data_IF_465806719643
#
_entry.id   IF_465806719643
#
_cell.length_a   1.000
_cell.length_b   1.000
_cell.length_c   1.000
_cell.angle_alpha   90.00
_cell.angle_beta   90.00
_cell.angle_gamma   90.00
#
_symmetry.space_group_name_H-M   'P 1'
#
loop_
_entity.id
_entity.type
_entity.pdbx_description
1 polymer ?
#
# COMPACT_ATOMS: atom_id res chain seq x y z
N UNK A 1 18.23 -5.90 96.75
CA UNK A 1 19.18 -5.58 95.81
C UNK A 1 17.90 -5.26 95.01
N UNK A 2 17.23 -3.96 94.09
CA UNK A 2 17.86 -2.54 93.67
C UNK A 2 17.48 -3.06 91.62
N UNK A 3 16.70 -2.98 91.61
CA UNK A 3 15.65 -2.25 90.51
C UNK A 3 16.53 -1.68 89.63
N UNK A 4 15.90 -1.58 88.20
CA UNK A 4 15.44 -0.50 87.30
C UNK A 4 16.19 -0.69 85.69
N UNK A 5 15.58 -1.11 84.38
CA UNK A 5 14.84 -0.07 83.67
C UNK A 5 16.36 0.49 82.72
N UNK A 6 16.62 0.81 81.68
CA UNK A 6 15.76 0.66 80.35
C UNK A 6 16.69 0.64 79.23
N UNK A 7 15.38 1.11 78.16
CA UNK A 7 15.86 1.87 77.00
C UNK A 7 16.67 1.29 75.59
N UNK A 8 15.86 1.25 74.53
CA UNK A 8 15.93 1.19 73.24
C UNK A 8 17.34 2.22 72.70
N UNK A 9 18.01 2.23 71.59
CA UNK A 9 18.38 3.24 70.19
C UNK A 9 18.59 2.59 69.14
N UNK A 10 17.44 3.64 68.47
CA UNK A 10 17.61 2.83 67.15
C UNK A 10 19.03 3.38 66.22
N UNK A 11 19.47 2.80 65.25
CA UNK A 11 20.37 3.34 64.55
C UNK A 11 20.30 3.60 63.37
N UNK A 12 20.34 5.13 62.81
CA UNK A 12 19.62 5.60 61.58
C UNK A 12 21.33 5.30 60.78
N UNK A 13 20.90 4.82 59.58
CA UNK A 13 21.72 4.74 58.91
C UNK A 13 22.35 5.67 57.97
N UNK A 14 22.63 6.68 58.64
CA UNK A 14 23.17 7.87 57.29
C UNK A 14 23.61 7.52 55.93
N UNK A 15 23.10 7.23 55.01
CA UNK A 15 23.78 6.99 53.38
C UNK A 15 24.49 8.10 53.10
N UNK A 16 26.05 8.86 53.25
CA UNK A 16 26.32 10.17 52.65
C UNK A 16 26.93 9.11 51.77
N UNK A 17 26.50 9.73 50.52
CA UNK A 17 27.18 9.29 49.09
C UNK A 17 28.25 10.49 49.05
N UNK A 18 29.16 9.70 49.09
CA UNK A 18 30.34 10.39 48.88
C UNK A 18 30.41 11.20 47.32
N UNK A 19 30.63 12.77 46.64
CA UNK A 19 30.70 12.54 45.62
C UNK A 19 32.49 12.63 45.50
N UNK A 20 32.01 11.99 44.17
CA UNK A 20 33.54 11.29 43.99
C UNK A 20 34.38 12.29 42.82
N UNK A 21 35.52 12.25 43.28
CA UNK A 21 36.79 13.58 42.85
C UNK A 21 37.02 13.10 41.61
N UNK A 22 36.69 14.36 40.67
CA UNK A 22 37.24 13.95 39.46
C UNK A 22 38.74 14.08 39.28
N UNK A 23 39.26 12.60 38.56
CA UNK A 23 40.67 13.09 38.38
C UNK A 23 41.49 14.49 37.28
N UNK A 24 42.28 14.84 37.66
CA UNK A 24 42.68 15.71 36.87
C UNK A 24 43.16 14.87 35.50
N UNK A 25 42.57 15.88 34.64
CA UNK A 25 43.19 15.19 33.49
C UNK A 25 44.75 15.60 32.80
N UNK A 26 45.35 14.64 32.46
CA UNK A 26 46.57 15.20 31.78
C UNK A 26 46.95 15.91 30.69
N UNK A 27 47.92 16.86 30.04
CA UNK A 27 48.12 17.97 30.16
C UNK A 27 47.74 17.22 28.24
N UNK A 28 48.06 16.08 27.60
CA UNK A 28 47.63 15.85 26.11
C UNK A 28 46.42 16.03 25.96
N UNK A 29 45.37 15.72 26.91
CA UNK A 29 43.94 16.41 26.92
C UNK A 29 43.42 17.19 26.49
N UNK A 30 43.98 18.15 26.97
CA UNK A 30 43.67 19.75 27.13
C UNK A 30 43.12 20.15 26.12
N UNK A 31 43.83 20.15 24.55
CA UNK A 31 43.16 20.67 23.25
C UNK A 31 42.01 19.84 22.94
N UNK A 32 41.21 18.86 23.66
CA UNK A 32 40.46 18.12 22.91
C UNK A 32 39.23 18.06 24.05
N UNK A 33 39.68 18.29 25.33
CA UNK A 33 39.27 18.24 26.61
C UNK A 33 38.18 19.53 26.80
N UNK A 34 36.55 19.48 27.17
CA UNK A 34 36.47 21.10 27.18
C UNK A 34 34.74 20.31 28.25
N UNK A 35 34.25 21.37 28.50
CA UNK A 35 32.98 21.41 29.08
C UNK A 35 31.91 21.65 27.76
N UNK A 36 31.12 20.88 27.81
CA UNK A 36 29.87 20.90 26.79
C UNK A 36 28.79 22.20 27.52
N UNK A 37 28.56 23.02 26.30
CA UNK A 37 27.95 24.08 27.00
C UNK A 37 26.26 24.09 26.55
N UNK A 38 26.00 22.69 26.42
CA UNK A 38 24.40 22.31 26.85
C UNK A 38 23.84 22.81 27.74
N UNK A 39 22.68 23.77 27.64
CA UNK A 39 21.75 23.98 29.01
C UNK A 39 20.98 22.74 29.21
N UNK A 40 20.74 22.51 30.65
CA UNK A 40 19.62 21.45 31.23
C UNK A 40 18.50 21.11 30.45
N UNK A 41 17.93 22.37 29.93
CA UNK A 41 16.64 22.06 28.85
C UNK A 41 17.09 21.42 27.91
N UNK A 42 18.38 21.33 27.15
CA UNK A 42 18.58 21.11 25.87
C UNK A 42 18.58 19.76 26.28
N UNK A 43 19.47 18.95 26.78
CA UNK A 43 19.74 17.99 27.09
C UNK A 43 18.48 17.19 27.55
N UNK A 44 17.49 17.80 28.82
CA UNK A 44 16.61 16.85 28.87
C UNK A 44 15.06 17.04 27.47
N UNK A 45 15.50 17.82 26.72
CA UNK A 45 14.69 18.43 25.51
C UNK A 45 14.82 16.98 24.51
N UNK A 46 16.49 16.46 24.23
CA UNK A 46 16.58 15.65 23.55
C UNK A 46 16.51 14.08 24.08
N UNK A 47 16.38 13.92 25.32
CA UNK A 47 16.18 12.63 25.81
C UNK A 47 14.72 12.20 25.70
N UNK A 48 14.03 13.09 25.91
CA UNK A 48 12.74 12.81 25.31
C UNK A 48 12.48 12.95 24.26
N UNK A 49 12.97 13.44 23.56
CA UNK A 49 13.19 13.36 21.41
C UNK A 49 13.85 11.61 21.42
N UNK A 50 14.24 11.34 22.40
CA UNK A 50 15.08 10.23 21.54
C UNK A 50 14.39 8.93 21.96
N UNK A 51 13.50 9.16 22.58
CA UNK A 51 12.33 8.23 23.14
C UNK A 51 11.33 7.53 22.22
N UNK A 52 10.77 8.72 21.06
CA UNK A 52 10.17 7.87 19.68
C UNK A 52 11.30 7.38 19.12
N UNK A 53 12.35 8.14 18.66
CA UNK A 53 13.27 7.42 18.01
C UNK A 53 13.64 6.05 18.42
N UNK A 54 13.66 5.75 19.69
CA UNK A 54 14.17 4.46 20.00
C UNK A 54 12.92 3.32 19.83
N UNK A 55 11.77 4.47 19.95
CA UNK A 55 10.44 3.63 19.65
C UNK A 55 10.44 2.67 18.33
N UNK A 56 11.11 3.24 16.97
CA UNK A 56 11.05 2.36 15.99
C UNK A 56 11.72 1.38 15.81
N UNK A 57 12.94 1.34 16.47
CA UNK A 57 13.82 0.17 16.55
C UNK A 57 13.04 -1.02 17.00
N UNK A 58 12.54 -0.39 18.27
CA UNK A 58 11.92 -1.48 18.89
C UNK A 58 10.63 -2.40 18.38
N UNK A 59 9.92 -1.20 17.41
CA UNK A 59 8.60 -1.97 16.72
C UNK A 59 9.36 -2.69 15.73
N UNK A 60 10.10 -2.51 14.86
CA UNK A 60 11.08 -2.98 13.73
C UNK A 60 11.84 -4.89 14.18
N UNK A 61 11.76 -4.36 15.77
CA UNK A 61 12.55 -5.75 16.27
C UNK A 61 11.18 -6.88 16.46
N UNK A 62 10.20 -5.88 16.95
CA UNK A 62 8.97 -6.41 17.58
C UNK A 62 8.02 -6.85 16.78
N UNK A 63 8.19 -6.53 14.95
CA UNK A 63 7.40 -6.82 13.90
C UNK A 63 8.31 -8.33 13.14
N UNK A 64 9.35 -8.73 13.56
CA UNK A 64 9.75 -9.90 12.67
C UNK A 64 9.52 -10.94 13.66
N UNK A 65 9.31 -10.42 15.12
CA UNK A 65 8.45 -11.68 15.93
C UNK A 65 6.91 -12.39 15.26
N UNK A 66 6.37 -10.78 15.38
CA UNK A 66 4.86 -11.27 15.10
C UNK A 66 4.74 -11.58 13.94
N UNK A 67 5.24 -11.42 12.99
CA UNK A 67 5.22 -11.76 11.33
C UNK A 67 5.37 -13.00 11.53
N UNK A 68 6.47 -13.61 12.49
CA UNK A 68 6.88 -15.25 12.57
C UNK A 68 5.95 -16.09 12.87
N UNK A 69 5.09 -15.09 14.32
CA UNK A 69 4.12 -15.91 14.79
C UNK A 69 2.65 -15.93 14.33
N UNK A 70 2.39 -14.83 13.20
CA UNK A 70 1.06 -14.68 12.48
C UNK A 70 1.56 -15.99 10.95
N UNK A 71 2.47 -15.88 10.38
CA UNK A 71 2.73 -17.15 9.61
C UNK A 71 2.24 -18.49 9.96
N UNK A 72 3.13 -18.85 11.18
CA UNK A 72 2.92 -20.47 12.04
C UNK A 72 1.62 -20.37 12.48
N UNK A 73 0.28 -19.33 12.90
CA UNK A 73 -0.33 -20.16 13.31
C UNK A 73 -1.55 -19.47 12.22
N UNK A 74 -1.88 -18.75 11.12
CA UNK A 74 -2.57 -18.27 10.62
C UNK A 74 -1.98 -18.48 8.81
N UNK A 75 -3.06 -19.00 7.99
CA UNK A 75 -2.51 -19.03 6.29
C UNK A 75 -2.65 -17.28 6.21
N UNK A 76 -2.03 -17.28 4.87
CA UNK A 76 -1.98 -16.08 4.76
C UNK A 76 -1.54 -15.68 3.21
N UNK A 77 -3.04 -15.01 2.45
CA UNK A 77 -2.61 -14.77 0.70
C UNK A 77 -2.47 -13.46 0.62
N UNK A 78 -1.49 -13.02 -0.19
CA UNK A 78 -0.81 -11.83 -0.65
C UNK A 78 -1.48 -11.89 -2.27
N UNK A 79 -1.93 -10.64 -2.39
CA UNK A 79 -2.37 -10.40 -4.08
C UNK A 79 -1.76 -9.06 -4.00
N UNK A 80 -0.65 -9.28 -5.24
CA UNK A 80 0.10 -8.38 -5.59
C UNK A 80 0.01 -8.10 -7.06
N UNK A 81 -0.08 -6.33 -7.04
CA UNK A 81 -0.68 -5.65 -8.71
C UNK A 81 0.61 -6.47 -9.14
N UNK A 82 0.69 -6.92 -10.87
CA UNK A 82 1.92 -6.71 -11.56
C UNK A 82 1.64 -6.86 -13.02
N UNK A 83 2.60 -6.35 -13.75
CA UNK A 83 2.23 -6.19 -15.06
C UNK A 83 1.51 -7.36 -15.88
N UNK A 84 1.40 -8.74 -15.14
CA UNK A 84 0.76 -9.74 -15.84
C UNK A 84 -0.66 -10.44 -15.48
N UNK A 85 -1.35 -9.64 -14.68
CA UNK A 85 -2.42 -9.84 -14.31
C UNK A 85 -2.37 -9.97 -12.52
N UNK A 86 -1.41 -9.84 -11.39
CA UNK A 86 -1.61 -10.00 -10.47
C UNK A 86 -0.13 -11.41 -10.43
N UNK A 87 -0.21 -11.48 -8.96
CA UNK A 87 0.26 -12.68 -8.47
C UNK A 87 -0.30 -12.84 -7.20
N UNK A 88 -0.76 -14.16 -6.87
CA UNK A 88 -1.39 -14.63 -5.76
C UNK A 88 -0.11 -15.68 -4.95
N UNK A 89 0.14 -15.45 -4.04
CA UNK A 89 0.93 -16.34 -2.73
C UNK A 89 -0.25 -16.56 -1.71
N UNK A 90 -0.11 -17.82 -1.26
CA UNK A 90 -0.48 -18.72 0.26
C UNK A 90 0.89 -18.81 1.12
N UNK A 91 0.79 -18.28 1.64
CA UNK A 91 1.58 -19.07 2.69
C UNK A 91 0.77 -19.64 3.83
N UNK A 92 1.25 -20.98 3.99
CA UNK A 92 0.20 -22.26 4.97
C UNK A 92 1.68 -22.28 5.95
N UNK A 93 0.67 -22.64 7.41
CA UNK A 93 1.96 -22.51 8.42
C UNK A 93 2.68 -23.78 8.34
N UNK A 94 3.77 -23.69 8.47
CA UNK A 94 4.80 -24.80 8.51
C UNK A 94 5.08 -24.86 6.85
N UNK A 95 4.47 -24.97 6.33
CA UNK A 95 5.04 -24.78 4.61
C UNK A 95 5.62 -23.14 3.88
N UNK A 96 6.58 -23.93 2.53
CA UNK A 96 6.65 -23.15 1.92
C UNK A 96 6.06 -22.39 1.19
N UNK A 97 6.06 -21.25 0.85
CA UNK A 97 5.21 -20.28 0.21
C UNK A 97 4.48 -20.52 -1.12
N UNK A 98 3.14 -20.87 -1.35
CA UNK A 98 2.73 -21.21 -2.59
C UNK A 98 2.62 -20.19 -3.70
N UNK A 99 3.14 -19.79 -4.99
CA UNK A 99 2.98 -19.01 -6.08
C UNK A 99 1.83 -19.53 -6.58
N UNK A 100 0.57 -18.69 -6.60
CA UNK A 100 -0.57 -19.23 -7.58
C UNK A 100 0.04 -19.58 -9.20
N UNK A 101 -0.41 -20.35 -9.93
CA UNK A 101 -0.10 -20.65 -11.25
C UNK A 101 -0.47 -18.88 -12.08
N UNK A 102 0.10 -18.47 -13.18
CA UNK A 102 0.48 -16.98 -13.60
C UNK A 102 -1.53 -17.19 -14.57
N UNK A 103 -1.84 -15.33 -14.75
CA UNK A 103 -2.85 -15.93 -15.73
C UNK A 103 -2.34 -16.30 -16.62
N UNK A 104 -3.39 -16.63 -17.66
CA UNK A 104 -3.18 -17.07 -18.78
C UNK A 104 -2.74 -16.03 -19.97
N UNK A 105 -1.62 -16.59 -20.22
CA UNK A 105 -0.62 -15.42 -21.65
C UNK A 105 -1.45 -14.26 -22.74
N UNK A 106 -3.05 -15.19 -22.49
CA UNK A 106 -3.86 -13.96 -23.60
C UNK A 106 -4.38 -13.02 -22.87
N UNK A 107 -3.93 -13.06 -21.08
CA UNK A 107 -4.34 -11.63 -20.88
C UNK A 107 -3.36 -10.67 -21.07
N UNK A 108 -2.00 -11.15 -21.19
CA UNK A 108 -0.91 -10.41 -21.78
C UNK A 108 -0.61 -9.95 -22.74
N UNK A 109 -1.36 -10.81 -23.40
CA UNK A 109 -1.63 -10.61 -24.97
C UNK A 109 -2.65 -8.92 -25.54
N UNK A 110 -3.74 -9.56 -24.83
CA UNK A 110 -4.24 -8.53 -25.16
C UNK A 110 -4.40 -7.24 -24.68
N UNK A 111 -3.90 -7.19 -23.18
CA UNK A 111 -3.24 -6.24 -22.85
C UNK A 111 -2.33 -4.93 -23.03
N UNK A 112 -1.12 -6.09 -24.04
CA UNK A 112 -0.10 -5.44 -24.89
C UNK A 112 -0.51 -4.60 -25.51
N UNK A 113 -1.00 -5.45 -26.41
CA UNK A 113 -2.16 -4.59 -27.58
C UNK A 113 -2.86 -3.19 -27.26
N UNK A 114 -3.75 -3.70 -26.39
CA UNK A 114 -4.30 -2.18 -25.23
C UNK A 114 -3.46 -0.97 -25.39
N UNK A 115 -2.20 -1.31 -24.38
CA UNK A 115 -1.71 -0.75 -23.93
C UNK A 115 -0.89 0.05 -24.95
N UNK A 116 -0.34 -0.90 -26.15
CA UNK A 116 0.68 0.19 -27.41
C UNK A 116 -0.01 0.91 -28.04
N UNK A 117 -1.44 1.18 -27.73
CA UNK A 117 -2.74 2.68 -28.15
C UNK A 117 -2.78 3.28 -27.44
N UNK A 118 -2.18 3.17 -26.00
CA UNK A 118 -2.48 4.42 -24.66
C UNK A 118 -1.07 5.02 -24.94
N UNK A 119 0.01 4.19 -25.07
CA UNK A 119 1.24 4.45 -25.20
C UNK A 119 1.57 5.32 -26.08
N UNK A 120 0.66 5.30 -27.85
CA UNK A 120 0.85 6.33 -28.53
C UNK A 120 0.42 7.68 -27.88
N UNK A 121 -0.64 7.79 -27.07
CA UNK A 121 -0.77 9.20 -26.70
C UNK A 121 0.18 9.78 -25.51
N UNK A 122 0.99 8.87 -25.06
CA UNK A 122 2.05 9.20 -23.91
C UNK A 122 3.12 9.81 -24.83
N UNK A 123 3.41 9.25 -26.01
CA UNK A 123 4.53 9.50 -27.07
C UNK A 123 4.54 10.55 -27.67
N UNK A 124 3.05 10.99 -28.17
CA UNK A 124 2.98 12.44 -28.72
C UNK A 124 2.84 13.15 -28.30
N UNK A 125 1.93 13.05 -26.99
CA UNK A 125 1.40 14.39 -25.91
C UNK A 125 2.53 15.56 -26.07
N UNK A 126 4.05 15.27 -25.65
CA UNK A 126 4.77 16.55 -25.29
C UNK A 126 4.45 17.15 -26.78
N UNK A 127 4.56 16.31 -27.97
CA UNK A 127 4.76 17.19 -29.04
C UNK A 127 3.39 17.77 -29.79
N UNK A 128 2.35 17.05 -28.89
CA UNK A 128 1.18 18.09 -30.04
C UNK A 128 1.26 19.69 -30.24
N UNK A 129 0.97 20.01 -31.66
CA UNK A 129 0.77 20.95 -32.29
C UNK A 129 1.80 21.84 -32.33
N UNK A 130 2.84 21.02 -31.94
CA UNK A 130 4.40 21.56 -31.84
C UNK A 130 5.42 20.96 -33.25
N UNK A 131 4.66 21.47 -34.12
CA UNK A 131 5.58 21.43 -35.27
C UNK A 131 6.84 21.60 -35.90
N UNK A 132 7.78 22.71 -34.68
CA UNK A 132 9.37 22.54 -35.08
C UNK A 132 10.05 21.60 -34.36
N UNK A 133 9.00 20.85 -33.20
CA UNK A 133 9.53 20.07 -32.26
C UNK A 133 9.71 18.84 -33.23
N UNK A 134 10.53 17.80 -33.81
CA UNK A 134 10.96 16.79 -34.61
C UNK A 134 11.40 15.52 -33.75
N UNK A 135 11.67 15.74 -32.32
CA UNK A 135 12.49 15.09 -31.27
C UNK A 135 11.70 13.54 -31.07
N UNK A 136 10.39 13.70 -31.55
CA UNK A 136 9.25 12.43 -31.60
C UNK A 136 9.42 11.41 -33.06
N UNK A 137 10.14 11.86 -33.79
CA UNK A 137 10.28 10.83 -35.00
C UNK A 137 11.06 9.96 -35.13
N UNK A 138 11.82 9.59 -34.14
CA UNK A 138 12.93 8.46 -33.78
C UNK A 138 11.89 7.18 -32.99
N UNK A 139 11.42 7.98 -31.81
CA UNK A 139 10.69 7.15 -31.24
C UNK A 139 9.33 6.49 -31.76
N UNK A 140 8.85 7.44 -32.60
CA UNK A 140 7.83 6.76 -33.56
C UNK A 140 7.79 5.49 -34.30
N UNK A 141 9.14 6.12 -35.13
CA UNK A 141 9.33 5.07 -36.36
C UNK A 141 9.91 3.71 -35.57
N UNK A 142 10.68 3.52 -34.13
CA UNK A 142 10.78 2.04 -33.99
C UNK A 142 9.96 1.76 -33.10
N UNK A 143 8.33 2.47 -32.46
CA UNK A 143 7.35 1.96 -31.91
C UNK A 143 6.45 1.24 -33.62
N UNK A 144 6.54 2.09 -34.00
CA UNK A 144 5.73 1.40 -35.54
C UNK A 144 6.12 0.18 -35.77
N UNK A 145 7.68 0.15 -36.02
CA UNK A 145 8.57 -1.03 -36.26
C UNK A 145 8.14 -2.52 -35.17
N UNK A 146 7.72 -2.42 -34.00
CA UNK A 146 7.33 -3.13 -33.52
C UNK A 146 6.19 -3.48 -33.12
N UNK A 147 5.21 -2.49 -33.44
CA UNK A 147 3.17 -2.91 -34.04
C UNK A 147 3.44 -3.59 -35.35
N UNK A 148 4.32 -2.96 -36.20
CA UNK A 148 3.88 -3.79 -37.67
C UNK A 148 4.73 -5.64 -37.50
N UNK A 149 5.45 -5.48 -36.23
CA UNK A 149 6.12 -6.57 -36.18
C UNK A 149 5.12 -7.80 -34.98
N UNK A 150 4.02 -6.73 -34.45
CA UNK A 150 3.19 -7.78 -34.04
C UNK A 150 1.73 -8.25 -34.73
N UNK A 151 1.32 -7.08 -35.70
CA UNK A 151 0.29 -7.05 -36.76
C UNK A 151 0.55 -8.65 -37.34
N UNK A 152 2.25 -8.77 -37.70
CA UNK A 152 2.23 -9.87 -38.85
C UNK A 152 2.21 -11.20 -38.25
N UNK A 153 2.66 -11.12 -36.63
CA UNK A 153 2.78 -12.72 -36.20
C UNK A 153 1.46 -12.84 -35.44
N UNK A 154 0.43 -12.04 -35.16
CA UNK A 154 -0.29 -11.87 -34.54
C UNK A 154 -1.69 -13.20 -34.27
N UNK A 155 -1.52 -14.07 -35.88
CA UNK A 155 -2.03 -15.41 -35.92
C UNK A 155 -1.21 -16.50 -35.61
N UNK A 156 -0.14 -16.51 -34.77
CA UNK A 156 0.95 -17.25 -34.04
C UNK A 156 0.02 -17.23 -32.91
N UNK A 157 -0.45 -16.05 -32.26
CA UNK A 157 -0.73 -16.52 -30.92
C UNK A 157 -1.76 -17.00 -30.19
N UNK A 158 -2.05 -17.36 -29.05
CA UNK A 158 -3.16 -18.39 -28.66
C UNK A 158 -4.48 -17.40 -28.65
N UNK A 159 -4.80 -16.47 -29.55
CA UNK A 159 -5.82 -15.54 -28.90
C UNK A 159 -6.69 -16.45 -30.00
N UNK A 160 -7.88 -15.54 -29.52
CA UNK A 160 -8.96 -16.74 -29.92
C UNK A 160 -9.73 -15.86 -31.66
N UNK A 161 -10.14 -16.70 -32.49
CA UNK A 161 -10.02 -15.65 -33.49
C UNK A 161 -10.63 -13.93 -33.86
N UNK A 162 -11.48 -14.28 -32.94
CA UNK A 162 -12.44 -12.90 -32.74
C UNK A 162 -11.52 -11.59 -32.12
N UNK A 163 -10.96 -12.45 -31.47
CA UNK A 163 -9.55 -11.34 -30.19
C UNK A 163 -8.60 -11.23 -31.50
N UNK A 164 -8.43 -11.97 -31.93
CA UNK A 164 -7.08 -11.58 -33.18
C UNK A 164 -7.77 -10.85 -34.14
N UNK A 165 -9.16 -10.59 -34.44
CA UNK A 165 -9.46 -10.00 -35.66
C UNK A 165 -9.75 -8.53 -34.79
N UNK A 166 -10.23 -8.12 -33.28
CA UNK A 166 -10.23 -7.21 -32.75
C UNK A 166 -9.15 -6.15 -32.65
N UNK A 167 -7.75 -7.37 -32.48
CA UNK A 167 -6.23 -6.80 -31.87
C UNK A 167 -5.67 -5.97 -33.48
N UNK A 168 -6.04 -6.80 -34.42
CA UNK A 168 -5.71 -6.74 -35.82
C UNK A 168 -6.05 -5.35 -36.50
N UNK A 169 -7.31 -4.48 -36.11
CA UNK A 169 -8.05 -3.44 -36.16
C UNK A 169 -7.43 -2.73 -35.27
N UNK A 170 -7.02 -3.12 -33.99
CA UNK A 170 -6.49 -2.05 -33.19
C UNK A 170 -4.54 -1.45 -33.37
N UNK A 171 -3.94 -2.28 -33.92
CA UNK A 171 -2.71 -2.37 -34.35
C UNK A 171 -2.77 -1.81 -35.95
N UNK A 172 -3.49 -2.33 -36.86
CA UNK A 172 -3.49 -1.46 -38.58
C UNK A 172 -3.97 0.06 -37.89
N UNK A 173 -4.93 0.40 -36.65
CA UNK A 173 -5.26 1.97 -36.76
C UNK A 173 -3.96 2.63 -36.29
N UNK A 174 -3.51 2.10 -35.15
CA UNK A 174 -2.71 2.48 -34.58
C UNK A 174 -0.89 2.65 -35.63
N UNK A 175 -0.72 1.79 -36.49
CA UNK A 175 0.42 1.79 -37.46
C UNK A 175 -0.11 3.45 -38.65
N UNK A 176 -1.96 3.36 -38.63
CA UNK A 176 -1.93 4.26 -39.62
C UNK A 176 -2.26 5.82 -39.22
N UNK A 177 -2.00 6.01 -37.95
CA UNK A 177 -2.05 6.57 -37.02
C UNK A 177 -0.48 7.53 -36.98
N UNK A 178 0.60 6.52 -36.60
CA UNK A 178 1.51 7.03 -36.98
C UNK A 178 2.14 7.36 -38.39
N UNK A 179 2.04 6.83 -39.11
CA UNK A 179 2.47 6.50 -40.33
C UNK A 179 1.56 8.06 -41.04
N UNK A 180 0.48 8.62 -40.86
CA UNK A 180 -0.17 10.05 -40.74
C UNK A 180 0.64 10.91 -40.15
N UNK A 181 1.07 11.06 -38.89
CA UNK A 181 2.06 11.80 -38.49
C UNK A 181 3.21 12.05 -39.14
N UNK A 182 3.74 11.17 -39.06
CA UNK A 182 4.96 10.63 -39.70
C UNK A 182 5.31 11.22 -41.25
N UNK A 183 4.30 11.47 -41.91
CA UNK A 183 3.89 12.00 -43.03
C UNK A 183 3.70 13.64 -43.17
N UNK A 184 3.25 13.70 -42.48
CA UNK A 184 2.58 15.51 -42.09
C UNK A 184 3.73 15.77 -40.90
N UNK A 185 4.27 15.24 -40.08
CA UNK A 185 5.49 15.59 -39.52
C UNK A 185 5.45 16.87 -38.52
N UNK A 186 4.19 16.18 -38.20
CA UNK A 186 3.20 17.12 -36.92
C UNK A 186 2.17 15.88 -36.30
N UNK A 187 1.95 16.05 -35.09
CA UNK A 187 1.10 15.73 -34.54
C UNK A 187 -0.45 16.73 -34.11
N UNK A 188 -1.10 16.69 -34.80
CA UNK A 188 -2.30 17.88 -34.87
C UNK A 188 -3.35 17.17 -33.52
N UNK A 189 -3.71 18.19 -32.58
CA UNK A 189 -4.77 17.64 -31.33
C UNK A 189 -5.92 17.34 -32.43
N UNK A 190 -6.66 17.41 -33.22
CA UNK A 190 -7.74 16.90 -33.71
C UNK A 190 -7.56 15.54 -34.28
N UNK A 191 -6.61 15.33 -34.65
CA UNK A 191 -6.08 13.68 -35.28
C UNK A 191 -5.95 12.83 -34.16
N UNK A 192 -5.24 13.38 -32.66
CA UNK A 192 -5.06 12.91 -31.71
C UNK A 192 -6.13 12.09 -31.21
N UNK A 193 -7.75 13.40 -31.13
CA UNK A 193 -8.54 12.99 -30.36
C UNK A 193 -9.59 11.98 -31.39
N UNK A 194 -9.86 12.34 -33.10
CA UNK A 194 -9.85 11.29 -34.09
C UNK A 194 -9.91 9.76 -33.93
N UNK A 195 -8.49 9.95 -33.56
CA UNK A 195 -7.88 8.46 -33.47
C UNK A 195 -8.58 8.15 -32.00
N UNK A 196 -8.28 8.46 -30.91
CA UNK A 196 -8.43 7.97 -29.56
C UNK A 196 -10.59 7.77 -29.51
N UNK A 197 -11.14 8.42 -30.20
CA UNK A 197 -12.38 8.20 -30.90
C UNK A 197 -12.77 6.39 -31.62
N UNK A 198 -11.72 6.23 -32.61
CA UNK A 198 -11.66 5.45 -33.18
C UNK A 198 -11.45 4.18 -32.31
N UNK A 199 -10.76 4.26 -32.02
CA UNK A 199 -9.78 2.96 -30.97
C UNK A 199 -10.96 2.45 -29.61
N UNK A 200 -11.84 3.68 -29.14
CA UNK A 200 -12.53 3.31 -27.77
C UNK A 200 -13.14 2.19 -28.02
N UNK A 201 -13.68 1.83 -29.15
CA UNK A 201 -14.99 0.69 -28.81
C UNK A 201 -14.20 -0.23 -28.68
N UNK A 202 -13.01 -0.95 -29.80
CA UNK A 202 -11.78 -2.26 -29.86
C UNK A 202 -11.46 -2.27 -28.34
N UNK A 203 -10.63 -1.03 -28.07
CA UNK A 203 -9.82 -1.03 -26.66
C UNK A 203 -10.69 -1.34 -25.46
N UNK A 204 -11.94 -0.92 -25.74
CA UNK A 204 -13.21 -1.98 -24.35
C UNK A 204 -13.51 -3.09 -24.53
N UNK A 205 -13.46 -3.88 -26.15
CA UNK A 205 -13.53 -5.11 -25.77
C UNK A 205 -12.37 -5.77 -25.07
N UNK A 206 -10.98 -5.78 -25.82
CA UNK A 206 -9.83 -6.28 -25.16
C UNK A 206 -9.61 -5.81 -23.53
N UNK A 207 -10.53 -4.97 -23.06
CA UNK A 207 -10.43 -4.55 -21.68
C UNK A 207 -11.33 -5.69 -21.38
N UNK A 208 -12.58 -5.60 -21.96
CA UNK A 208 -13.59 -6.73 -21.21
C UNK A 208 -13.01 -8.31 -21.11
N UNK A 209 -11.94 -8.78 -21.85
CA UNK A 209 -11.86 -9.93 -22.42
C UNK A 209 -10.63 -10.26 -21.57
N UNK A 210 -9.55 -9.05 -21.30
CA UNK A 210 -8.89 -9.44 -20.25
C UNK A 210 -9.36 -8.94 -18.94
N UNK A 211 -10.14 -8.82 -18.55
CA UNK A 211 -10.76 -8.75 -17.28
C UNK A 211 -11.44 -10.32 -17.21
N UNK A 212 -12.70 -10.74 -18.13
CA UNK A 212 -12.59 -11.96 -17.99
C UNK A 212 -11.87 -13.03 -17.78
N UNK A 213 -10.89 -13.01 -18.42
CA UNK A 213 -9.83 -14.00 -18.43
C UNK A 213 -9.06 -13.55 -16.92
N UNK A 214 -8.52 -12.65 -16.69
CA UNK A 214 -8.43 -11.95 -15.22
C UNK A 214 -9.06 -12.95 -13.80
N UNK A 215 -10.46 -12.75 -14.13
CA UNK A 215 -11.19 -12.85 -13.09
C UNK A 215 -11.45 -14.71 -12.86
N UNK A 216 -11.69 -14.97 -14.04
CA UNK A 216 -12.36 -16.22 -14.08
C UNK A 216 -10.96 -17.46 -13.44
N UNK A 217 -9.50 -16.60 -13.96
CA UNK A 217 -8.53 -17.35 -13.52
C UNK A 217 -8.17 -17.30 -12.04
N UNK A 218 -8.30 -15.75 -11.62
CA UNK A 218 -8.31 -15.87 -9.83
C UNK A 218 -8.98 -16.55 -9.04
N UNK A 219 -10.57 -16.56 -9.77
CA UNK A 219 -11.40 -17.42 -9.24
C UNK A 219 -11.36 -19.01 -8.95
N UNK A 220 -11.04 -19.25 -9.86
CA UNK A 220 -10.17 -20.66 -10.08
C UNK A 220 -9.49 -21.05 -8.76
N UNK A 221 -8.28 -20.16 -8.71
CA UNK A 221 -7.33 -20.18 -7.38
C UNK A 221 -7.50 -19.91 -6.09
N UNK A 222 -8.68 -19.37 -5.85
CA UNK A 222 -9.10 -19.20 -4.44
C UNK A 222 -10.03 -20.15 -4.48
N UNK A 223 -10.81 -20.53 -5.23
CA UNK A 223 -12.19 -21.82 -5.12
C UNK A 223 -11.01 -23.18 -4.59
N UNK A 224 -10.00 -23.27 -5.31
CA UNK A 224 -9.25 -24.59 -4.87
C UNK A 224 -8.25 -24.29 -3.46
N UNK A 225 -7.67 -23.23 -3.04
CA UNK A 225 -7.26 -22.85 -1.92
C UNK A 225 -7.93 -22.66 -1.01
N UNK A 226 -9.26 -22.41 -1.26
CA UNK A 226 -10.35 -22.48 0.28
C UNK A 226 -10.54 -23.85 0.24
N UNK A 227 -11.22 -24.94 -0.97
CA UNK A 227 -10.87 -26.16 -0.76
C UNK A 227 -9.83 -26.89 0.15
N UNK A 228 -8.81 -26.39 -0.55
CA UNK A 228 -7.30 -26.63 0.57
C UNK A 228 -6.98 -26.65 1.81
N UNK A 229 -7.38 -25.50 2.28
CA UNK A 229 -7.09 -24.83 3.28
C UNK A 229 -8.38 -25.04 4.54
N UNK A 230 -9.76 -25.47 3.89
CA UNK A 230 -10.96 -26.09 4.51
C UNK A 230 -10.90 -25.26 5.99
N UNK A 231 -11.58 -25.76 6.85
CA UNK A 231 -11.95 -25.28 8.34
C UNK A 231 -10.50 -23.54 8.34
N UNK A 232 -9.14 -23.66 8.29
CA UNK A 232 -8.56 -23.13 8.17
C UNK A 232 -8.96 -21.45 7.61
N UNK A 233 -9.62 -21.58 6.40
CA UNK A 233 -9.94 -20.41 5.85
C UNK A 233 -10.51 -19.44 6.41
N UNK A 234 -11.15 -20.11 7.75
CA UNK A 234 -12.32 -18.83 8.47
C UNK A 234 -10.95 -18.50 9.30
N UNK A 235 -9.84 -18.63 9.21
CA UNK A 235 -9.05 -17.79 10.32
C UNK A 235 -7.67 -17.54 9.28
N UNK A 236 -8.17 -17.45 8.02
CA UNK A 236 -7.08 -16.88 7.07
C UNK A 236 -7.43 -15.16 6.91
N UNK A 237 -6.32 -14.75 7.03
CA UNK A 237 -5.53 -12.99 6.42
C UNK A 237 -5.19 -13.17 4.75
N UNK A 238 -6.19 -12.07 4.20
CA UNK A 238 -5.54 -11.75 2.85
C UNK A 238 -5.40 -10.03 2.72
N UNK A 239 -4.41 -10.35 2.15
CA UNK A 239 -3.85 -8.37 2.33
C UNK A 239 -3.69 -8.07 -0.07
N UNK A 240 -4.36 -7.33 -0.74
CA UNK A 240 -4.28 -6.64 -1.69
C UNK A 240 -3.82 -5.10 -1.60
N UNK A 241 -2.72 -4.81 -2.44
CA UNK A 241 -2.46 -3.72 -2.95
C UNK A 241 -3.11 -2.57 -3.81
N UNK A 242 -3.09 -1.48 -3.85
CA UNK A 242 -3.89 -0.36 -4.73
C UNK A 242 -2.82 1.09 -4.66
N UNK A 243 -3.60 1.49 -5.78
CA UNK A 243 -3.29 2.67 -5.94
C UNK A 243 -4.26 3.73 -5.96
N UNK A 244 -4.12 5.11 -5.52
CA UNK A 244 -5.68 5.81 -5.39
C UNK A 244 -6.73 5.47 -6.81
N UNK A 245 -5.94 5.52 -7.63
CA UNK A 245 -6.94 5.13 -9.18
C UNK A 245 -7.87 4.63 -9.46
N UNK A 246 -7.25 2.99 -8.83
CA UNK A 246 -7.38 1.47 -8.91
C UNK A 246 -8.17 1.10 -7.72
N UNK A 247 -8.24 1.88 -6.37
CA UNK A 247 -8.81 1.07 -5.35
C UNK A 247 -10.65 0.97 -5.33
N UNK A 248 -11.08 1.68 -6.25
CA UNK A 248 -12.44 1.36 -6.12
C UNK A 248 -13.01 -0.19 -6.84
N UNK A 249 -12.14 -0.27 -7.98
CA UNK A 249 -12.35 -1.43 -8.90
C UNK A 249 -11.29 -2.22 -8.76
N UNK A 250 -10.57 -2.65 -7.74
CA UNK A 250 -9.13 -3.07 -7.54
C UNK A 250 -9.80 -4.63 -7.90
N UNK A 251 -9.54 -5.54 -8.99
CA UNK A 251 -10.05 -6.55 -9.44
C UNK A 251 -9.36 -7.67 -8.52
N UNK A 252 -8.09 -7.70 -7.91
CA UNK A 252 -7.44 -9.12 -7.41
C UNK A 252 -8.72 -9.23 -5.90
N UNK A 253 -8.81 -7.39 -4.92
CA UNK A 253 -9.27 -7.10 -4.07
C UNK A 253 -11.08 -7.93 -4.11
N UNK A 254 -11.41 -7.14 -5.21
CA UNK A 254 -12.58 -7.56 -5.40
C UNK A 254 -13.02 -9.21 -5.86
N UNK A 255 -11.88 -9.99 -6.12
CA UNK A 255 -12.01 -11.22 -6.36
C UNK A 255 -11.78 -12.15 -5.16
N UNK A 256 -11.21 -11.19 -3.81
CA UNK A 256 -10.95 -12.21 -2.60
C UNK A 256 -11.93 -11.67 -1.87
N UNK A 257 -12.49 -10.77 -2.14
CA UNK A 257 -13.82 -10.20 -1.26
C UNK A 257 -15.20 -11.40 -1.46
N UNK A 258 -15.07 -11.87 -2.76
CA UNK A 258 -16.35 -12.83 -3.02
C UNK A 258 -16.10 -14.13 -2.28
N UNK A 259 -14.77 -14.73 -1.69
CA UNK A 259 -14.59 -15.70 -0.93
C UNK A 259 -14.70 -15.74 0.68
N UNK A 260 -14.02 -14.19 0.68
CA UNK A 260 -13.97 -14.09 2.06
C UNK A 260 -15.35 -13.37 2.57
N UNK A 261 -16.19 -12.78 2.37
CA UNK A 261 -17.40 -12.12 2.50
C UNK A 261 -17.24 -10.56 3.07
N UNK A 262 -18.46 -9.94 2.67
CA UNK A 262 -18.60 -8.58 3.50
C UNK A 262 -17.66 -8.42 4.99
N UNK A 263 -17.88 -8.98 5.54
CA UNK A 263 -17.67 -9.04 7.03
C UNK A 263 -16.00 -9.29 7.42
N UNK A 264 -15.32 -9.41 6.58
CA UNK A 264 -13.93 -9.69 6.53
C UNK A 264 -13.63 -8.37 6.25
N UNK A 265 -13.57 -7.63 5.52
CA UNK A 265 -13.18 -6.31 4.96
C UNK A 265 -13.24 -5.78 6.12
N UNK A 266 -11.78 -4.86 6.22
CA UNK A 266 -10.93 -4.23 7.05
C UNK A 266 -10.92 -5.31 8.29
N UNK A 267 -11.30 -6.67 7.89
CA UNK A 267 -11.08 -7.17 9.46
C UNK A 267 -9.96 -8.58 8.98
N UNK A 268 -9.87 -9.09 8.37
CA UNK A 268 -8.71 -10.51 7.63
C UNK A 268 -8.72 -10.46 6.66
N UNK A 269 -9.57 -9.45 5.35
CA UNK A 269 -9.42 -8.92 4.37
C UNK A 269 -9.42 -7.74 3.76
N UNK A 270 -7.58 -7.13 3.72
CA UNK A 270 -7.04 -5.81 3.67
C UNK A 270 -7.08 -5.28 2.68
N UNK A 271 -7.30 -3.99 2.08
CA UNK A 271 -6.57 -3.25 1.10
C UNK A 271 -5.74 -2.19 1.32
N UNK A 272 -4.52 -2.25 0.92
CA UNK A 272 -3.48 -1.59 1.23
C UNK A 272 -3.05 -0.74 -0.07
N UNK A 273 -3.09 0.71 0.23
CA UNK A 273 -2.67 1.54 -0.65
C UNK A 273 -1.48 1.92 -0.76
N UNK A 274 -0.60 1.42 -1.85
CA UNK A 274 0.75 1.92 -1.83
C UNK A 274 1.01 2.47 -2.88
N UNK A 275 2.52 3.69 -2.70
CA UNK A 275 2.57 4.45 -3.63
C UNK A 275 2.93 3.87 -5.39
N UNK A 276 3.68 2.93 -5.29
CA UNK A 276 3.87 1.96 -6.33
C UNK A 276 2.30 1.52 -7.28
N UNK A 277 2.67 1.45 -8.24
CA UNK A 277 1.43 0.50 -9.02
C UNK A 277 2.07 -1.22 -8.38
N UNK A 278 3.24 -1.67 -8.34
CA UNK A 278 3.72 -2.93 -7.95
C UNK A 278 4.40 -2.84 -6.37
N UNK A 279 4.23 -3.86 -5.97
CA UNK A 279 5.18 -4.02 -4.37
C UNK A 279 5.57 -5.55 -4.32
N UNK A 280 5.80 -5.46 -3.27
CA UNK A 280 6.99 -7.17 -3.03
C UNK A 280 6.30 -7.50 -2.06
N UNK A 281 6.53 -8.73 -1.80
CA UNK A 281 5.76 -9.76 -0.94
C UNK A 281 6.54 -9.40 0.62
N UNK A 282 7.64 -8.63 0.51
CA UNK A 282 8.15 -7.99 2.23
C UNK A 282 7.54 -6.91 2.84
N UNK A 283 7.13 -5.86 1.64
CA UNK A 283 6.85 -4.71 1.97
C UNK A 283 5.27 -5.06 2.47
N UNK A 284 4.64 -6.22 1.29
CA UNK A 284 2.68 -6.64 2.31
C UNK A 284 2.54 -7.22 3.37
N UNK A 285 3.71 -8.11 3.56
CA UNK A 285 3.71 -9.06 4.79
C UNK A 285 3.97 -7.84 5.93
N UNK A 286 5.10 -6.92 5.97
CA UNK A 286 5.16 -6.20 6.74
C UNK A 286 4.14 -5.01 6.95
N UNK A 287 3.39 -4.89 6.11
CA UNK A 287 2.25 -3.86 6.37
C UNK A 287 1.09 -4.35 7.07
N UNK A 288 0.96 -5.97 6.20
CA UNK A 288 -0.30 -6.89 7.07
C UNK A 288 0.30 -7.12 8.43
N UNK A 289 1.25 -6.93 8.81
CA UNK A 289 1.69 -7.88 10.31
C UNK A 289 1.72 -6.55 11.17
N UNK A 290 2.15 -5.23 10.43
CA UNK A 290 1.84 -3.99 11.28
C UNK A 290 0.33 -3.80 11.77
N UNK A 291 -0.26 -3.98 10.84
CA UNK A 291 -2.00 -3.71 10.60
C UNK A 291 -2.08 -4.91 11.88
N UNK A 292 -2.34 -6.11 11.97
CA UNK A 292 -2.25 -7.13 12.86
C UNK A 292 -1.98 -6.90 14.23
N UNK A 293 -0.78 -5.96 14.96
CA UNK A 293 -0.12 -5.79 15.69
C UNK A 293 -0.54 -4.92 16.08
N UNK A 294 -0.88 -2.99 15.84
CA UNK A 294 -1.21 -2.62 16.28
C UNK A 294 -2.68 -2.60 16.92
N UNK A 295 -3.36 -3.36 16.40
CA UNK A 295 -4.88 -3.89 16.95
C UNK A 295 -4.63 -4.18 18.32
N UNK A 296 -3.63 -5.07 18.51
CA UNK A 296 -3.32 -5.26 20.17
C UNK A 296 -2.95 -4.39 21.08
N UNK A 297 -2.15 -3.45 20.54
CA UNK A 297 -1.78 -2.43 21.41
C UNK A 297 -3.20 -1.59 21.49
N UNK A 298 -4.31 -1.40 20.20
CA UNK A 298 -5.69 -0.29 20.30
C UNK A 298 -6.36 -1.32 21.43
N UNK A 299 -6.39 -2.12 21.44
CA UNK A 299 -7.51 -3.26 22.34
C UNK A 299 -6.72 -3.10 24.19
N UNK A 300 -5.28 -3.15 24.31
CA UNK A 300 -4.45 -3.19 25.07
C UNK A 300 -4.74 -1.93 26.06
N UNK A 301 -4.60 -0.84 25.27
CA UNK A 301 -4.71 1.08 25.95
C UNK A 301 -5.60 1.14 26.16
N UNK A 302 -6.57 1.05 25.09
CA UNK A 302 -7.77 1.76 24.50
C UNK A 302 -9.07 1.08 24.69
N UNK A 303 -9.16 -0.34 25.02
CA UNK A 303 -9.97 -1.22 25.04
C UNK A 303 -10.83 -1.64 23.54
N UNK A 304 -10.19 -1.05 22.39
CA UNK A 304 -10.96 -1.09 21.27
C UNK A 304 -9.79 -1.87 20.46
N UNK A 305 -10.16 -2.44 19.78
CA UNK A 305 -9.17 -3.13 18.51
C UNK A 305 -8.75 -2.85 17.34
N UNK A 306 -9.76 -2.27 17.02
CA UNK A 306 -9.44 -1.52 15.58
C UNK A 306 -9.43 -0.35 15.65
N UNK A 307 -8.88 0.08 17.20
CA UNK A 307 -8.87 2.07 17.33
C UNK A 307 -7.49 2.13 15.92
N UNK A 308 -6.37 1.57 16.32
CA UNK A 308 -5.18 1.88 15.22
C UNK A 308 -5.31 1.34 14.30
N UNK A 309 -6.11 0.95 13.49
CA UNK A 309 -6.17 1.17 11.73
C UNK A 309 -6.76 2.44 11.41
N UNK A 310 -7.09 3.52 12.38
CA UNK A 310 -7.35 5.04 12.32
C UNK A 310 -6.28 5.65 12.82
N UNK A 311 -6.09 7.12 12.36
CA UNK A 311 -5.20 7.99 12.72
C UNK A 311 -5.48 8.26 14.40
N UNK A 312 -4.62 7.61 15.42
CA UNK A 312 -5.28 7.98 16.79
C UNK A 312 -5.57 9.70 17.33
N UNK A 313 -4.44 10.61 17.06
CA UNK A 313 -4.72 11.89 16.99
C UNK A 313 -6.18 12.64 16.35
N UNK A 314 -6.74 11.54 15.30
CA UNK A 314 -7.98 12.25 14.72
C UNK A 314 -9.12 12.37 14.92
N UNK A 315 -9.61 11.83 16.03
CA UNK A 315 -10.29 12.30 16.81
C UNK A 315 -10.14 14.10 17.49
N UNK A 316 -8.83 14.22 17.91
CA UNK A 316 -9.05 15.18 19.11
C UNK A 316 -8.15 16.74 17.70
N UNK A 317 -7.40 15.76 16.88
CA UNK A 317 -7.37 17.23 15.73
C UNK A 317 -8.17 17.45 15.59
N UNK A 318 -9.72 16.78 15.12
CA UNK A 318 -11.03 17.28 14.39
C UNK A 318 -11.49 17.96 14.93
N UNK A 319 -11.26 17.89 16.30
CA UNK A 319 -11.73 19.20 17.60
C UNK A 319 -11.08 20.24 17.35
N UNK A 320 -9.57 19.92 17.58
CA UNK A 320 -8.70 21.21 16.93
C UNK A 320 -8.97 21.86 15.96
N UNK A 321 -8.98 21.20 14.76
CA UNK A 321 -9.10 21.63 13.50
C UNK A 321 -10.19 22.74 13.40
N UNK A 322 -11.43 22.04 13.92
CA UNK A 322 -13.14 23.08 14.17
C UNK A 322 -12.42 24.28 14.99
N UNK A 323 -12.05 24.05 15.75
CA UNK A 323 -11.83 25.34 16.71
C UNK A 323 -10.62 26.66 15.83
N UNK A 324 -9.92 25.87 15.49
CA UNK A 324 -8.90 27.02 15.04
C UNK A 324 -9.06 27.42 13.50
N UNK A 325 -10.33 26.54 12.40
CA UNK A 325 -10.91 27.28 11.45
C UNK A 325 -11.61 28.04 11.70
N UNK A 326 -12.51 28.10 12.87
CA UNK A 326 -13.62 29.02 13.49
C UNK A 326 -12.84 30.36 14.18
N UNK A 327 -11.64 30.17 14.17
CA UNK A 327 -10.76 31.81 14.68
C UNK A 327 -10.31 32.39 13.40
N UNK A 328 -10.42 31.67 11.96
CA UNK A 328 -10.30 32.39 11.10
C UNK A 328 -11.28 32.73 10.38
N UNK A 329 -12.54 32.80 10.83
CA UNK A 329 -13.82 32.76 10.49
C UNK A 329 -14.06 31.89 8.82
N UNK A 330 -13.49 30.90 8.69
CA UNK A 330 -13.90 29.80 7.99
C UNK A 330 -14.78 28.53 8.49
N UNK A 331 -15.61 28.09 7.29
CA UNK A 331 -16.42 27.10 7.60
C UNK A 331 -15.62 25.43 7.63
N UNK A 332 -15.19 24.80 8.70
CA UNK A 332 -15.10 23.60 8.62
C UNK A 332 -15.21 22.80 7.93
N UNK A 333 -14.55 22.41 6.86
CA UNK A 333 -14.81 21.34 6.00
C UNK A 333 -13.83 20.22 6.04
N UNK A 334 -14.52 18.52 6.85
CA UNK A 334 -13.83 17.53 7.18
C UNK A 334 -14.72 16.10 6.84
N UNK A 335 -14.18 15.26 6.65
CA UNK A 335 -14.25 14.10 6.46
C UNK A 335 -15.72 13.28 7.33
N UNK A 336 -16.24 12.71 6.77
CA UNK A 336 -17.61 12.12 8.25
C UNK A 336 -16.82 11.21 8.97
N UNK A 337 -17.14 10.76 9.96
CA UNK A 337 -16.61 9.96 10.67
C UNK A 337 -17.43 8.62 10.86
N UNK A 338 -16.59 7.52 10.45
CA UNK A 338 -16.74 6.64 10.26
C UNK A 338 -16.71 5.36 11.63
N UNK A 339 -17.37 4.66 12.00
CA UNK A 339 -16.80 3.97 13.34
C UNK A 339 -15.81 2.89 12.84
N UNK A 340 -15.01 3.18 13.96
CA UNK A 340 -13.74 1.92 14.14
C UNK A 340 -14.53 0.38 14.12
N UNK A 341 -13.38 -0.47 13.01
CA UNK A 341 -13.68 -1.63 12.69
C UNK A 341 -14.86 -1.48 11.60
N UNK A 342 -15.37 -0.18 11.17
CA UNK A 342 -16.08 -0.28 9.69
C UNK A 342 -15.83 -1.45 8.94
N UNK A 343 -16.74 -1.93 7.60
CA UNK A 343 -16.31 -2.95 6.91
C UNK A 343 -16.64 -2.25 6.09
N UNK A 344 -16.52 -1.14 5.33
CA UNK A 344 -17.19 -0.55 4.18
C UNK A 344 -15.62 -0.43 3.05
N UNK A 345 -15.97 -0.57 2.04
CA UNK A 345 -14.86 -0.34 0.86
C UNK A 345 -16.05 0.24 -0.43
N UNK A 346 -14.65 1.06 -1.17
CA UNK A 346 -13.87 1.49 -1.43
C UNK A 346 -13.03 2.38 0.04
N UNK A 347 -13.80 3.10 0.56
CA UNK A 347 -13.26 4.54 1.48
C UNK A 347 -14.38 4.14 2.57
N UNK A 348 -14.08 4.47 3.86
CA UNK A 348 -14.58 4.80 5.01
C UNK A 348 -15.47 6.24 4.69
N UNK A 349 -16.64 6.33 4.17
CA UNK A 349 -16.97 7.56 3.95
C UNK A 349 -18.50 7.53 4.12
N UNK A 350 -19.36 6.64 5.21
CA UNK A 350 -20.60 5.72 5.32
C UNK A 350 -20.25 6.13 6.80
N UNK A 351 -20.88 7.42 7.53
CA UNK A 351 -21.22 7.47 8.81
C UNK A 351 -22.10 5.86 9.26
N UNK A 352 -22.00 5.70 10.52
CA UNK A 352 -22.94 4.61 11.29
C UNK A 352 -22.53 4.44 12.76
N UNK A 353 -23.24 3.64 13.33
CA UNK A 353 -23.64 3.47 14.69
C UNK A 353 -21.97 2.57 15.12
N UNK A 354 -21.70 2.95 16.41
CA UNK A 354 -20.08 2.64 17.04
C UNK A 354 -19.27 3.76 16.91
N UNK A 355 -18.42 3.30 18.22
CA UNK A 355 -17.01 4.53 18.18
C UNK A 355 -16.51 4.85 17.02
N UNK A 356 -16.18 6.40 16.86
CA UNK A 356 -15.65 6.64 15.86
C UNK A 356 -14.49 7.69 16.23
N UNK A 357 -14.36 7.78 17.82
CA UNK A 357 -13.49 9.02 18.29
C UNK A 357 -13.03 8.25 19.74
N UNK A 358 -11.54 8.56 20.21
CA UNK A 358 -11.26 7.50 21.45
C UNK A 358 -12.24 8.55 22.72
N UNK A 359 -13.04 9.43 22.37
CA UNK A 359 -14.11 9.93 23.29
C UNK A 359 -15.04 9.25 23.47
N UNK A 360 -15.42 8.24 22.31
CA UNK A 360 -16.65 7.30 21.90
C UNK A 360 -16.28 6.44 22.79
N UNK A 361 -15.59 6.06 23.41
CA UNK A 361 -14.84 4.65 23.90
C UNK A 361 -15.21 4.84 26.05
N UNK A 362 -15.65 5.46 25.68
CA UNK A 362 -15.61 5.68 27.95
C UNK A 362 -17.10 5.77 28.06
#
# INVERSE_FOLDING_TARGET
MKTRFGLALATALMLGGSAAMAQTLPDYMAPISGKTNAAPGDVATKDVLALNTAMFDLYGDAAKVFQKNILDKHPVILGLFSGAGGRLILYRPGQPPLDAPQVPVVYQLLKSVGHSTMALAEVVGPYVDNPDNKSWRASMLAFRSRMQSALDSLDATPMQADWRDNNRTILKNNIAFMDECLAGGAIPFAKLEAFGKQQAPFLAKNVAWAAQTQVAHWMGVLADWKAQLGPDWEKTYAASNTIYVARQNNVIFSVLAQFFGPDAINTRLLLIETVSFTTTPADMLESLTRIIADRSVGALFFGNYHLMDYELMGGDARAAIIAETAKRGMTPFLPPLVPFGSKQWPTLVTPGPGPATIADIK
#
